data_IF_144288095052
#
_entry.id   IF_144288095052
#
_cell.length_a   1.000
_cell.length_b   1.000
_cell.length_c   1.000
_cell.angle_alpha   90.00
_cell.angle_beta   90.00
_cell.angle_gamma   90.00
#
_symmetry.space_group_name_H-M   'P 1'
#
loop_
_entity.id
_entity.type
_entity.pdbx_description
1 polymer ?
#
# COMPACT_ATOMS: atom_id res chain seq x y z
N UNK A 1 -17.64 7.95 -14.11
CA UNK A 1 -17.83 8.02 -12.94
C UNK A 1 -18.63 9.21 -12.13
N UNK A 2 -19.97 9.08 -12.20
CA UNK A 2 -21.07 10.18 -11.80
C UNK A 2 -21.09 10.31 -10.36
N UNK A 3 -20.20 11.10 -9.86
CA UNK A 3 -20.86 11.24 -8.08
C UNK A 3 -21.87 11.88 -7.83
N UNK A 4 -23.01 10.74 -7.79
CA UNK A 4 -24.32 11.11 -7.18
C UNK A 4 -23.93 11.41 -6.33
N UNK A 5 -24.28 13.08 -6.27
CA UNK A 5 -24.19 14.32 -5.09
C UNK A 5 -25.56 14.24 -4.91
N UNK A 6 -25.92 13.15 -3.50
CA UNK A 6 -27.39 12.97 -2.71
C UNK A 6 -27.13 13.77 -2.34
N UNK A 7 -28.41 14.57 -2.77
CA UNK A 7 -29.12 15.77 -2.45
C UNK A 7 -29.86 15.71 -1.43
N UNK A 8 -28.89 15.60 -0.23
CA UNK A 8 -29.78 15.54 0.81
C UNK A 8 -30.47 16.61 1.58
N UNK A 9 -31.11 17.03 0.64
CA UNK A 9 -32.74 17.93 0.86
C UNK A 9 -32.90 17.09 2.36
N UNK A 10 -32.60 18.11 3.56
CA UNK A 10 -33.45 18.31 4.85
C UNK A 10 -32.53 17.55 5.55
N UNK A 11 -31.08 17.28 5.52
CA UNK A 11 -30.36 16.86 6.78
C UNK A 11 -28.92 18.14 7.23
N UNK A 12 -29.01 18.79 8.25
CA UNK A 12 -28.35 19.92 8.45
C UNK A 12 -26.79 19.01 9.10
N UNK A 13 -25.78 19.49 8.45
CA UNK A 13 -24.45 19.18 8.47
C UNK A 13 -24.37 18.73 10.12
N UNK A 14 -23.62 17.87 10.56
CA UNK A 14 -23.13 17.75 12.10
C UNK A 14 -21.83 18.80 12.25
N UNK A 15 -22.08 19.03 13.43
CA UNK A 15 -21.43 20.11 14.07
C UNK A 15 -20.32 20.03 13.93
N UNK A 16 -19.44 18.86 13.76
CA UNK A 16 -17.91 18.29 13.30
C UNK A 16 -17.97 18.43 11.93
N UNK A 17 -18.64 18.49 11.04
CA UNK A 17 -18.48 18.81 9.46
C UNK A 17 -18.64 20.59 9.67
N UNK A 18 -19.04 21.43 9.85
CA UNK A 18 -18.84 22.84 9.97
C UNK A 18 -18.25 23.18 10.42
N UNK A 19 -17.22 22.79 11.58
CA UNK A 19 -15.76 23.04 11.92
C UNK A 19 -14.95 22.41 11.26
N UNK A 20 -14.81 21.13 10.09
CA UNK A 20 -13.80 20.61 9.48
C UNK A 20 -13.74 21.80 8.18
N UNK A 21 -14.96 22.01 8.00
CA UNK A 21 -14.98 23.12 6.97
C UNK A 21 -14.40 24.60 7.42
N UNK A 22 -14.61 25.04 8.12
CA UNK A 22 -14.66 26.15 8.93
C UNK A 22 -12.80 26.30 9.18
N UNK A 23 -12.28 25.41 9.91
CA UNK A 23 -10.69 25.04 9.63
C UNK A 23 -10.46 25.07 8.16
N UNK A 24 -10.61 24.33 7.23
CA UNK A 24 -10.33 24.65 5.87
C UNK A 24 -10.37 25.86 5.60
N UNK A 25 -11.10 26.81 5.99
CA UNK A 25 -11.25 27.77 5.13
C UNK A 25 -10.16 28.97 6.06
N UNK A 26 -9.74 28.91 7.25
CA UNK A 26 -8.71 29.59 7.76
C UNK A 26 -7.33 28.91 7.38
N UNK A 27 -7.09 27.96 7.25
CA UNK A 27 -5.74 27.64 6.55
C UNK A 27 -5.25 27.49 5.44
N UNK A 28 -6.33 28.25 4.11
CA UNK A 28 -6.25 28.51 2.61
C UNK A 28 -5.81 27.08 2.26
N UNK A 29 -5.13 26.05 2.95
CA UNK A 29 -4.34 24.99 2.41
C UNK A 29 -5.01 23.56 1.95
N UNK A 30 -5.99 23.77 2.45
CA UNK A 30 -7.23 22.22 2.32
C UNK A 30 -7.95 22.75 1.49
N UNK A 31 -8.19 21.97 0.27
CA UNK A 31 -9.31 21.91 -0.28
C UNK A 31 -10.80 22.75 0.50
N UNK A 32 -11.71 23.23 -0.53
CA UNK A 32 -13.25 22.97 0.03
C UNK A 32 -13.88 22.43 -0.37
N UNK A 33 -15.04 21.51 0.20
CA UNK A 33 -15.86 20.72 -0.25
C UNK A 33 -16.87 21.69 -0.82
N UNK A 34 -17.20 21.71 -2.34
CA UNK A 34 -18.06 22.06 -3.16
C UNK A 34 -19.84 22.26 -2.54
N UNK A 35 -20.29 20.73 -2.18
CA UNK A 35 -21.30 20.40 -1.75
C UNK A 35 -21.47 20.74 -0.63
N UNK A 36 -20.71 21.16 0.88
CA UNK A 36 -20.64 22.23 1.69
C UNK A 36 -20.81 23.53 1.16
N UNK A 37 -20.31 24.25 0.66
CA UNK A 37 -20.83 25.50 0.22
C UNK A 37 -21.90 25.88 -0.43
N UNK A 38 -22.04 24.64 -1.46
CA UNK A 38 -23.85 24.82 -1.57
C UNK A 38 -25.06 25.12 -0.85
N UNK A 39 -24.53 23.94 0.42
CA UNK A 39 -25.39 24.30 1.46
C UNK A 39 -25.46 25.38 2.13
N UNK A 40 -24.28 25.87 2.81
CA UNK A 40 -24.26 27.40 3.39
C UNK A 40 -24.62 28.09 2.81
N UNK A 41 -24.29 28.23 1.36
CA UNK A 41 -25.33 29.66 0.08
C UNK A 41 -26.52 29.23 0.37
N UNK A 42 -27.10 28.23 0.58
CA UNK A 42 -29.10 28.28 0.86
C UNK A 42 -29.65 27.91 2.11
N UNK A 43 -28.66 27.50 3.43
CA UNK A 43 -29.13 27.15 4.50
C UNK A 43 -28.05 28.54 5.66
N UNK A 44 -29.20 29.84 5.55
CA UNK A 44 -28.22 31.02 6.85
C UNK A 44 -28.05 30.58 8.11
N UNK A 45 -28.57 29.78 8.37
CA UNK A 45 -28.54 29.05 9.82
C UNK A 45 -27.22 28.08 9.94
N UNK A 46 -26.95 27.53 8.99
CA UNK A 46 -25.74 26.54 8.70
C UNK A 46 -24.17 27.64 8.46
N UNK A 47 -24.43 28.56 7.98
CA UNK A 47 -23.55 30.20 7.91
C UNK A 47 -23.29 30.52 8.88
N UNK A 48 -24.72 30.88 9.50
CA UNK A 48 -23.90 31.41 10.74
C UNK A 48 -23.10 31.02 11.54
N UNK A 49 -23.79 29.44 11.73
CA UNK A 49 -22.46 28.96 12.84
C UNK A 49 -21.36 28.79 12.11
N UNK A 50 -20.85 28.44 11.10
CA UNK A 50 -19.50 28.30 10.56
C UNK A 50 -18.86 29.83 10.69
N UNK A 51 -19.80 30.67 10.27
CA UNK A 51 -19.14 32.11 10.68
C UNK A 51 -18.70 32.50 12.27
N UNK A 52 -19.39 31.86 12.79
CA UNK A 52 -19.21 31.83 14.60
C UNK A 52 -17.85 31.03 14.79
N UNK A 53 -17.94 30.00 14.43
CA UNK A 53 -16.35 29.03 14.13
C UNK A 53 -15.43 29.78 13.81
N UNK A 54 -15.31 30.19 12.92
CA UNK A 54 -14.42 30.72 11.43
C UNK A 54 -14.03 32.09 12.79
N UNK A 55 -14.47 33.00 13.51
CA UNK A 55 -13.96 33.83 14.21
C UNK A 55 -13.48 33.33 15.21
N UNK A 56 -14.04 32.41 15.68
CA UNK A 56 -12.97 32.21 17.40
C UNK A 56 -11.92 31.26 16.60
N UNK A 57 -11.72 30.50 15.25
CA UNK A 57 -10.65 30.17 14.96
C UNK A 57 -9.63 31.17 14.69
N UNK A 58 -10.23 32.24 13.88
CA UNK A 58 -9.19 33.79 13.27
C UNK A 58 -8.72 34.13 14.58
N UNK A 59 -9.83 34.62 15.70
CA UNK A 59 -8.79 34.69 16.76
C UNK A 59 -8.06 34.31 17.83
N UNK A 60 -8.18 33.00 17.46
CA UNK A 60 -7.37 32.15 18.06
C UNK A 60 -5.80 31.74 17.14
N UNK A 61 -5.94 31.87 16.34
CA UNK A 61 -4.92 32.33 14.73
C UNK A 61 -3.92 33.70 15.05
N UNK A 62 -5.16 34.55 15.68
CA UNK A 62 -4.26 35.62 15.57
C UNK A 62 -3.52 35.97 17.10
N UNK A 63 -3.58 35.17 17.62
CA UNK A 63 -2.65 34.95 18.91
C UNK A 63 -1.47 34.44 18.70
N UNK A 64 -0.33 35.62 19.19
CA UNK A 64 1.17 35.73 18.24
C UNK A 64 1.54 33.98 18.90
N UNK A 65 2.38 33.74 17.68
CA UNK A 65 2.78 32.01 18.34
C UNK A 65 3.63 32.24 19.31
N UNK A 66 3.46 31.06 20.41
CA UNK A 66 4.36 31.55 21.34
C UNK A 66 5.75 30.85 20.99
N UNK A 67 6.62 31.53 21.03
CA UNK A 67 7.71 30.67 21.16
C UNK A 67 8.40 29.49 22.13
N UNK A 68 8.62 28.84 21.51
CA UNK A 68 8.34 27.58 22.24
C UNK A 68 9.65 27.44 23.13
N UNK A 69 9.50 27.44 24.13
CA UNK A 69 11.14 27.19 25.28
C UNK A 69 12.19 26.70 24.53
N UNK A 70 13.25 27.02 24.17
CA UNK A 70 14.26 26.43 23.84
C UNK A 70 14.28 24.55 24.79
N UNK A 71 14.29 24.73 25.59
CA UNK A 71 14.34 23.55 26.63
C UNK A 71 13.14 22.58 25.95
N UNK A 72 12.08 22.84 25.90
CA UNK A 72 10.83 22.49 25.15
C UNK A 72 11.35 21.64 24.01
N UNK A 73 11.48 22.41 23.28
CA UNK A 73 12.20 21.77 21.83
C UNK A 73 12.93 20.73 21.89
N UNK A 74 14.05 20.78 22.74
CA UNK A 74 15.51 20.26 22.95
C UNK A 74 14.58 18.92 23.60
N UNK A 75 13.46 18.52 24.33
CA UNK A 75 12.97 17.90 25.79
C UNK A 75 12.45 17.15 24.36
N UNK A 76 11.44 17.36 23.39
CA UNK A 76 10.44 16.90 22.06
C UNK A 76 11.44 16.03 21.45
N UNK A 77 12.57 16.14 20.84
CA UNK A 77 13.79 15.79 20.06
C UNK A 77 14.43 14.94 20.69
N UNK A 78 14.90 15.38 21.81
CA UNK A 78 15.18 13.65 23.01
C UNK A 78 14.32 12.83 22.79
N UNK A 79 12.86 13.08 23.31
CA UNK A 79 12.05 12.10 23.50
C UNK A 79 11.55 11.14 22.30
N UNK A 80 12.11 12.43 20.85
CA UNK A 80 11.76 11.33 19.82
C UNK A 80 12.68 10.96 19.17
N UNK A 81 13.85 11.05 20.32
CA UNK A 81 15.20 9.84 19.30
C UNK A 81 15.00 8.57 20.13
N UNK A 82 14.53 8.89 21.49
CA UNK A 82 14.53 7.51 22.17
C UNK A 82 13.45 6.89 21.90
N UNK A 83 12.19 7.27 21.65
CA UNK A 83 11.08 6.74 20.57
C UNK A 83 11.60 5.96 19.56
N UNK A 84 12.05 6.43 18.92
CA UNK A 84 12.85 6.00 17.91
C UNK A 84 13.76 4.62 17.76
N UNK A 85 14.86 4.92 18.88
CA UNK A 85 15.75 3.58 19.16
C UNK A 85 15.29 2.71 20.21
N UNK A 86 13.85 3.36 20.95
CA UNK A 86 12.98 2.32 21.26
C UNK A 86 11.88 1.28 20.31
N UNK A 87 12.03 2.11 18.96
CA UNK A 87 11.17 1.24 17.89
C UNK A 87 11.68 0.60 16.73
N UNK A 88 13.23 1.18 16.85
CA UNK A 88 13.87 0.15 16.36
C UNK A 88 13.70 -0.63 16.31
N UNK A 89 14.15 -2.16 15.74
CA UNK A 89 13.98 -3.40 16.41
C UNK A 89 15.08 -3.75 16.52
N UNK A 90 15.55 -3.99 18.39
CA UNK A 90 16.91 -4.01 18.89
C UNK A 90 16.96 -5.11 17.68
N UNK A 91 17.77 -5.36 16.85
CA UNK A 91 18.20 -6.26 15.65
C UNK A 91 19.39 -6.62 16.64
N UNK A 92 19.07 -7.88 17.32
CA UNK A 92 20.50 -8.64 18.41
C UNK A 92 21.25 -9.24 17.19
N UNK A 93 22.14 -8.76 17.54
CA UNK A 93 23.24 -8.95 16.62
C UNK A 93 23.07 -10.56 16.60
N UNK A 94 22.20 -11.00 15.11
CA UNK A 94 22.38 -12.37 14.74
C UNK A 94 23.43 -13.25 15.55
N UNK A 95 23.08 -13.88 16.21
CA UNK A 95 24.20 -14.98 17.18
C UNK A 95 25.02 -15.46 15.85
N UNK A 96 26.43 -15.83 16.20
CA UNK A 96 27.41 -15.73 14.76
C UNK A 96 26.92 -17.27 13.92
N UNK A 97 26.86 -18.04 14.85
CA UNK A 97 26.09 -19.14 14.24
C UNK A 97 24.52 -19.01 13.11
N UNK A 98 24.10 -17.60 12.68
CA UNK A 98 23.05 -17.70 11.50
C UNK A 98 23.96 -17.58 10.41
N UNK A 99 25.36 -16.89 10.42
CA UNK A 99 26.14 -16.93 9.12
C UNK A 99 26.13 -17.95 8.48
N UNK A 100 26.69 -19.01 9.41
CA UNK A 100 27.16 -20.18 8.97
C UNK A 100 25.56 -20.89 8.19
N UNK A 101 24.65 -20.49 8.61
CA UNK A 101 23.10 -21.26 8.51
C UNK A 101 22.98 -20.52 7.58
N UNK A 102 23.32 -19.21 7.07
CA UNK A 102 22.50 -18.21 5.68
C UNK A 102 24.33 -19.12 4.13
N UNK A 103 25.36 -19.34 4.92
CA UNK A 103 26.21 -19.71 3.82
C UNK A 103 25.70 -21.52 3.53
N UNK A 104 25.14 -22.06 4.09
CA UNK A 104 24.96 -23.66 3.78
C UNK A 104 23.90 -23.28 3.09
N UNK A 105 22.78 -22.61 3.55
CA UNK A 105 21.24 -22.02 2.45
C UNK A 105 21.76 -21.68 1.06
N UNK A 106 23.10 -21.03 0.84
CA UNK A 106 23.67 -20.26 -0.39
C UNK A 106 24.35 -21.84 -0.84
N UNK A 107 24.83 -22.62 -0.42
CA UNK A 107 25.56 -23.60 -1.14
C UNK A 107 24.27 -24.91 -1.30
N UNK A 108 23.63 -24.98 -1.10
CA UNK A 108 22.31 -25.67 -1.13
C UNK A 108 21.74 -25.35 -2.69
N UNK A 109 21.51 -24.08 -2.88
CA UNK A 109 20.88 -23.31 -3.85
C UNK A 109 21.71 -23.73 -4.98
N UNK A 110 22.88 -23.36 -5.01
CA UNK A 110 24.02 -23.96 -6.40
C UNK A 110 24.51 -24.99 -6.75
N UNK A 111 24.41 -25.83 -5.63
CA UNK A 111 24.09 -27.48 -6.03
C UNK A 111 23.13 -27.64 -6.90
N UNK A 112 21.94 -27.47 -6.40
CA UNK A 112 20.17 -27.69 -6.85
C UNK A 112 20.28 -26.81 -8.23
N UNK A 113 21.32 -25.71 -8.48
CA UNK A 113 21.40 -24.88 -10.32
C UNK A 113 22.18 -25.74 -10.66
N UNK A 114 23.67 -26.12 -10.36
CA UNK A 114 24.36 -26.67 -11.07
C UNK A 114 23.80 -28.02 -11.32
N UNK A 115 23.13 -29.00 -10.73
CA UNK A 115 22.20 -30.22 -11.10
C UNK A 115 21.32 -30.05 -12.01
N UNK A 116 20.31 -29.47 -12.04
CA UNK A 116 19.55 -28.65 -12.70
C UNK A 116 19.79 -28.23 -14.52
N UNK A 117 21.38 -27.62 -14.36
CA UNK A 117 22.20 -27.09 -15.51
C UNK A 117 22.32 -28.48 -15.87
N UNK A 118 23.51 -29.49 -15.31
CA UNK A 118 23.89 -30.49 -15.78
C UNK A 118 22.46 -31.73 -16.40
N UNK A 119 21.69 -31.59 -15.93
CA UNK A 119 20.38 -32.47 -16.70
C UNK A 119 19.65 -31.83 -18.04
N UNK A 120 19.84 -31.00 -17.99
CA UNK A 120 19.63 -29.60 -19.30
C UNK A 120 20.88 -29.74 -20.35
N UNK A 121 21.85 -29.85 -19.85
CA UNK A 121 23.08 -29.83 -20.78
C UNK A 121 23.07 -31.18 -21.42
N UNK A 122 23.12 -32.39 -20.36
CA UNK A 122 23.30 -34.22 -20.85
C UNK A 122 21.95 -34.27 -21.70
N UNK A 123 20.83 -33.69 -21.76
CA UNK A 123 19.75 -34.14 -22.66
C UNK A 123 19.94 -33.67 -24.22
N UNK A 124 20.14 -32.32 -24.16
CA UNK A 124 20.96 -31.80 -25.72
C UNK A 124 22.09 -32.62 -25.88
N UNK A 125 23.00 -33.19 -25.24
CA UNK A 125 24.01 -33.38 -25.92
C UNK A 125 23.72 -35.01 -26.42
N UNK A 126 22.71 -35.96 -25.80
CA UNK A 126 22.34 -37.52 -26.00
C UNK A 126 21.63 -37.03 -27.37
N UNK A 127 21.27 -36.35 -27.89
CA UNK A 127 20.57 -36.14 -29.17
C UNK A 127 21.17 -35.88 -30.64
N UNK A 128 22.95 -36.54 -30.36
CA UNK A 128 23.70 -36.39 -31.31
C UNK A 128 24.30 -37.71 -31.78
N UNK A 129 23.78 -39.14 -31.53
CA UNK A 129 24.49 -40.15 -31.61
C UNK A 129 23.56 -41.02 -32.38
N UNK A 130 22.72 -40.42 -33.64
CA UNK A 130 22.41 -41.50 -34.72
C UNK A 130 22.30 -40.66 -35.75
N UNK A 131 23.53 -41.51 -36.57
CA UNK A 131 23.66 -42.42 -37.62
C UNK A 131 23.03 -40.96 -39.21
N UNK A 132 23.26 -40.70 -40.12
CA UNK A 132 22.77 -40.43 -40.96
C UNK A 132 22.67 -40.94 -42.50
N UNK A 133 21.08 -41.48 -42.30
CA UNK A 133 20.16 -41.73 -43.56
C UNK A 133 19.26 -41.11 -44.08
N UNK A 134 19.82 -40.87 -45.30
CA UNK A 134 18.83 -39.86 -46.36
C UNK A 134 17.59 -40.34 -46.35
N UNK A 135 16.27 -39.67 -46.47
CA UNK A 135 15.35 -39.41 -47.49
C UNK A 135 14.72 -37.97 -47.63
N UNK A 136 14.43 -37.49 -48.48
CA UNK A 136 14.05 -36.08 -48.75
C UNK A 136 12.65 -36.65 -49.47
N UNK A 137 11.61 -36.50 -48.71
CA UNK A 137 10.17 -36.13 -49.05
C UNK A 137 9.85 -35.21 -47.88
N UNK A 138 8.88 -34.85 -48.00
CA UNK A 138 8.23 -33.30 -47.82
C UNK A 138 7.14 -33.93 -46.71
N UNK A 139 7.57 -33.05 -45.51
CA UNK A 139 6.54 -32.93 -44.90
C UNK A 139 6.93 -31.69 -43.78
N UNK A 140 6.17 -30.30 -43.70
CA UNK A 140 6.94 -29.39 -42.51
C UNK A 140 5.92 -29.74 -41.22
N UNK A 141 7.18 -30.12 -40.28
CA UNK A 141 6.64 -29.79 -38.87
C UNK A 141 7.03 -28.76 -38.00
N UNK A 142 6.34 -27.80 -37.95
CA UNK A 142 6.66 -26.74 -36.97
C UNK A 142 7.00 -27.29 -35.62
N UNK A 143 8.26 -26.84 -35.39
CA UNK A 143 8.88 -27.65 -34.39
C UNK A 143 9.92 -26.39 -33.41
N UNK A 144 8.83 -25.14 -33.90
CA UNK A 144 9.36 -24.13 -32.50
C UNK A 144 8.56 -24.16 -31.37
N UNK A 145 8.89 -24.85 -30.23
CA UNK A 145 8.24 -24.14 -28.71
C UNK A 145 9.12 -25.71 -27.95
N UNK A 146 10.28 -24.95 -27.51
CA UNK A 146 10.62 -25.88 -25.81
C UNK A 146 11.65 -24.88 -25.53
N UNK A 147 10.77 -23.37 -25.75
CA UNK A 147 11.48 -22.07 -24.85
C UNK A 147 10.24 -22.86 -23.68
N UNK A 148 10.66 -23.24 -22.16
CA UNK A 148 10.13 -23.19 -21.43
C UNK A 148 9.01 -21.91 -20.86
N UNK A 149 7.60 -22.37 -21.59
CA UNK A 149 6.64 -21.29 -21.36
C UNK A 149 6.34 -21.68 -20.06
N UNK A 150 7.18 -20.80 -19.07
CA UNK A 150 6.68 -20.27 -18.23
C UNK A 150 5.26 -19.35 -17.99
N UNK A 151 4.39 -20.38 -18.38
CA UNK A 151 2.82 -20.16 -18.70
C UNK A 151 2.75 -18.93 -17.63
N UNK A 152 2.69 -17.67 -18.27
CA UNK A 152 2.13 -16.05 -17.42
C UNK A 152 1.05 -16.60 -16.36
N UNK A 153 0.80 -16.59 -15.73
CA UNK A 153 -0.05 -17.09 -14.53
C UNK A 153 -1.31 -15.87 -15.03
N UNK A 154 -2.54 -16.69 -15.63
CA UNK A 154 -3.59 -16.12 -16.18
C UNK A 154 -4.12 -14.75 -15.59
N UNK A 155 -3.71 -13.63 -16.48
CA UNK A 155 -3.86 -12.05 -15.67
C UNK A 155 -4.45 -12.48 -14.52
N UNK A 156 -3.86 -12.69 -13.29
CA UNK A 156 -5.08 -12.73 -11.91
C UNK A 156 -5.18 -11.02 -12.43
N UNK A 157 -7.19 -11.81 -12.11
CA UNK A 157 -7.48 -10.27 -12.27
C UNK A 157 -7.47 -9.26 -11.00
N UNK A 158 -6.62 -8.03 -11.48
CA UNK A 158 -6.29 -7.25 -10.70
C UNK A 158 -7.19 -6.84 -9.71
N UNK A 159 -8.70 -6.68 -10.14
CA UNK A 159 -9.54 -6.24 -9.67
C UNK A 159 -10.11 -7.21 -8.38
N UNK A 160 -9.93 -8.54 -8.69
CA UNK A 160 -9.96 -9.86 -7.64
C UNK A 160 -9.63 -9.91 -6.41
N UNK A 161 -8.08 -9.38 -6.63
CA UNK A 161 -7.40 -9.60 -5.40
C UNK A 161 -7.57 -8.10 -5.06
N UNK A 162 -7.75 -7.15 -5.72
CA UNK A 162 -7.64 -5.83 -5.35
C UNK A 162 -9.11 -5.96 -3.52
N UNK A 163 -9.99 -6.92 -4.17
CA UNK A 163 -11.49 -7.26 -3.72
C UNK A 163 -11.26 -8.08 -2.19
N UNK A 164 -10.40 -8.83 -2.44
CA UNK A 164 -10.42 -9.70 -2.28
C UNK A 164 -9.29 -9.08 -0.67
N UNK A 165 -8.48 -8.37 -0.96
CA UNK A 165 -8.10 -7.66 0.32
C UNK A 165 -8.56 -6.58 0.90
N UNK A 166 -9.67 -5.65 0.20
CA UNK A 166 -10.59 -5.17 0.79
C UNK A 166 -11.69 -6.24 1.69
N UNK A 167 -11.71 -7.50 1.16
CA UNK A 167 -12.49 -8.23 2.31
C UNK A 167 -11.89 -8.90 3.39
N UNK A 168 -10.37 -8.52 3.49
CA UNK A 168 -9.36 -8.75 4.81
C UNK A 168 -9.11 -7.46 5.80
N UNK A 169 -8.98 -6.41 4.84
CA UNK A 169 -8.77 -4.95 5.83
C UNK A 169 -10.47 -4.57 6.36
N UNK A 170 -11.73 -4.79 5.55
CA UNK A 170 -12.95 -4.97 6.22
C UNK A 170 -13.25 -5.37 7.35
N UNK A 171 -12.30 -7.06 7.63
CA UNK A 171 -12.58 -8.10 8.64
C UNK A 171 -11.32 -7.36 9.49
N UNK A 172 -10.33 -6.70 9.17
CA UNK A 172 -9.20 -6.25 9.98
C UNK A 172 -9.83 -5.14 11.02
N UNK A 173 -10.33 -4.23 10.18
CA UNK A 173 -11.14 -2.81 10.85
C UNK A 173 -12.24 -3.33 12.01
N UNK A 174 -13.25 -3.95 11.08
CA UNK A 174 -14.00 -4.69 12.37
C UNK A 174 -14.09 -5.02 13.93
N UNK A 175 -12.61 -5.74 13.54
CA UNK A 175 -11.93 -6.27 15.09
C UNK A 175 -11.42 -5.34 15.92
N UNK A 176 -11.54 -4.25 15.74
CA UNK A 176 -10.78 -2.76 16.38
C UNK A 176 -10.63 -1.72 15.80
N UNK A 177 -11.63 -0.51 16.40
CA UNK A 177 -12.44 1.00 16.27
C UNK A 177 -11.21 1.60 16.72
N UNK A 178 -9.97 1.14 17.96
CA UNK A 178 -8.98 1.46 18.81
C UNK A 178 -8.03 0.88 18.36
N UNK A 179 -6.74 1.47 17.83
CA UNK A 179 -5.11 0.35 18.06
C UNK A 179 -5.28 0.98 19.67
N UNK A 180 -4.21 -0.95 19.79
CA UNK A 180 -4.17 -0.96 21.57
C UNK A 180 -2.78 -0.64 21.86
N UNK A 181 -1.87 -0.87 20.84
CA UNK A 181 -0.29 -0.41 20.60
C UNK A 181 0.39 0.97 19.45
N UNK A 182 1.14 1.27 20.58
CA UNK A 182 1.54 2.29 19.25
C UNK A 182 2.34 1.68 17.98
N UNK A 183 3.14 0.30 18.15
CA UNK A 183 3.88 -0.26 16.82
C UNK A 183 2.22 -0.85 16.39
N UNK A 184 1.17 -1.08 16.69
CA UNK A 184 0.21 -1.06 15.71
C UNK A 184 -0.76 0.21 15.04
N UNK A 185 -0.74 1.12 15.66
CA UNK A 185 -0.53 2.45 15.24
C UNK A 185 -0.09 3.05 13.80
N UNK A 186 1.27 2.68 14.08
CA UNK A 186 2.24 2.98 13.10
C UNK A 186 2.07 2.09 11.97
N UNK A 187 2.18 0.89 12.15
CA UNK A 187 1.75 0.49 11.38
C UNK A 187 0.42 -0.10 10.41
N UNK A 188 -0.87 0.79 11.03
CA UNK A 188 -2.16 1.47 10.05
C UNK A 188 -2.07 2.76 9.38
N UNK A 189 -1.11 3.62 9.96
CA UNK A 189 -0.43 4.63 9.17
C UNK A 189 0.33 4.58 8.10
N UNK A 190 1.15 3.15 7.97
CA UNK A 190 2.14 2.38 6.88
C UNK A 190 1.72 2.04 6.49
N UNK A 191 0.29 1.48 6.27
CA UNK A 191 -0.53 0.33 5.56
C UNK A 191 -1.83 2.14 4.64
N UNK A 192 -1.84 2.84 5.76
CA UNK A 192 -2.62 4.19 4.79
C UNK A 192 -2.28 4.58 3.97
N UNK A 193 -0.40 4.65 3.96
CA UNK A 193 0.15 5.43 2.90
C UNK A 193 0.39 4.60 1.60
N UNK A 194 0.74 3.17 1.59
CA UNK A 194 0.35 2.00 0.57
C UNK A 194 -0.90 1.98 0.07
N UNK A 195 -1.83 1.88 0.93
CA UNK A 195 -3.31 1.97 0.43
C UNK A 195 -3.51 3.54 -0.46
N UNK A 196 -3.30 4.70 -0.49
CA UNK A 196 -2.94 5.66 -1.20
C UNK A 196 -2.58 5.38 -2.22
N UNK A 197 -1.39 4.71 -2.51
CA UNK A 197 -0.49 4.79 -3.41
C UNK A 197 -1.18 3.49 -4.23
N UNK A 198 -1.79 2.58 -4.12
CA UNK A 198 -2.41 1.77 -4.67
C UNK A 198 -3.48 2.61 -5.07
N UNK A 199 -4.39 2.89 -4.38
CA UNK A 199 -5.37 4.12 -5.09
C UNK A 199 -5.25 5.18 -6.39
N UNK A 200 -3.95 5.92 -6.10
CA UNK A 200 -3.17 6.33 -7.43
C UNK A 200 -2.57 5.71 -8.30
N UNK A 201 -2.10 4.50 -8.05
CA UNK A 201 -1.64 3.48 -9.53
C UNK A 201 -3.10 3.10 -10.33
N UNK A 202 -3.80 2.28 -9.53
CA UNK A 202 -5.51 2.46 -10.06
C UNK A 202 -6.05 3.09 -10.81
N UNK A 203 -6.07 4.53 -10.43
CA UNK A 203 -6.59 5.69 -11.03
C UNK A 203 -5.66 5.68 -12.39
N UNK A 204 -3.96 5.58 -12.25
CA UNK A 204 -3.66 5.96 -13.78
C UNK A 204 -3.55 4.88 -14.60
N UNK A 205 -4.03 3.37 -14.11
CA UNK A 205 -4.72 2.24 -14.71
C UNK A 205 -6.37 2.50 -15.33
N UNK A 206 -7.20 3.78 -15.10
CA UNK A 206 -8.11 3.84 -15.33
C UNK A 206 -7.86 4.25 -16.14
N UNK A 207 -7.40 5.45 -16.44
CA UNK A 207 -6.85 6.49 -17.57
C UNK A 207 -5.90 5.31 -18.56
N UNK A 208 -5.16 5.21 -18.35
CA UNK A 208 -4.45 4.38 -19.39
C UNK A 208 -4.54 3.03 -18.94
N UNK A 209 -5.45 2.15 -19.43
CA UNK A 209 -5.24 0.91 -19.30
C UNK A 209 -4.34 -0.17 -20.34
N UNK A 210 -3.17 -0.32 -19.89
CA UNK A 210 -1.75 -0.92 -20.67
C UNK A 210 -0.74 -0.53 -20.29
N UNK A 211 -0.76 0.44 -19.16
CA UNK A 211 0.87 0.81 -18.42
C UNK A 211 0.96 -0.07 -17.61
N UNK A 212 2.49 -0.72 -17.88
CA UNK A 212 2.88 -1.98 -17.57
C UNK A 212 3.45 -1.64 -15.82
N UNK A 213 3.73 -0.57 -16.04
CA UNK A 213 4.69 0.36 -14.52
C UNK A 213 3.76 0.02 -13.81
N UNK A 214 2.05 0.81 -14.09
CA UNK A 214 1.34 0.85 -12.85
C UNK A 214 0.89 -0.59 -12.59
N UNK A 215 0.84 -1.57 -13.46
CA UNK A 215 0.18 -2.57 -13.29
C UNK A 215 1.30 -3.43 -12.37
N UNK A 216 2.19 -3.36 -12.44
CA UNK A 216 3.50 -3.91 -11.58
C UNK A 216 3.57 -3.46 -10.37
N UNK A 217 3.46 -2.53 -10.21
CA UNK A 217 3.37 -1.15 -8.96
C UNK A 217 1.55 -2.02 -8.08
N UNK A 218 1.06 -2.22 -8.76
CA UNK A 218 -0.31 -2.59 -8.04
C UNK A 218 -0.10 -3.64 -7.51
N UNK A 219 0.69 -4.92 -8.59
CA UNK A 219 0.66 -6.05 -8.20
C UNK A 219 1.58 -6.05 -6.66
N UNK A 220 2.57 -5.73 -6.99
CA UNK A 220 3.65 -5.58 -5.74
C UNK A 220 3.33 -5.07 -4.29
N UNK A 221 2.47 -4.01 -4.88
CA UNK A 221 1.91 -3.69 -3.32
C UNK A 221 0.69 -4.11 -2.84
N UNK A 222 -0.27 -4.97 -4.06
CA UNK A 222 -1.24 -6.12 -3.36
C UNK A 222 -0.79 -7.29 -2.46
N UNK A 223 0.26 -7.66 -3.16
CA UNK A 223 1.22 -8.58 -2.24
C UNK A 223 1.93 -8.31 -0.77
N UNK A 224 2.07 -7.20 -0.79
CA UNK A 224 3.15 -6.75 0.18
C UNK A 224 1.66 -6.46 1.40
N UNK A 225 0.68 -5.73 0.48
CA UNK A 225 -0.81 -5.56 1.61
C UNK A 225 -1.10 -6.65 2.25
N UNK A 226 -1.25 -7.53 1.51
CA UNK A 226 -2.11 -8.87 2.02
C UNK A 226 -1.07 -9.40 3.51
N UNK A 227 0.37 -9.72 2.85
CA UNK A 227 1.06 -9.90 3.44
C UNK A 227 0.56 -9.03 5.37
N UNK A 228 0.94 -8.17 5.26
CA UNK A 228 1.15 -7.06 6.26
C UNK A 228 -0.40 -7.10 6.86
N UNK A 229 -1.67 -7.02 6.27
CA UNK A 229 -2.77 -7.33 7.02
C UNK A 229 -2.97 -8.68 7.61
N UNK A 230 -2.22 -10.09 7.32
CA UNK A 230 -2.06 -11.69 7.52
C UNK A 230 -1.10 -11.34 8.97
N UNK A 231 -0.28 -10.48 8.79
CA UNK A 231 0.70 -10.09 10.02
C UNK A 231 -0.20 -9.89 11.46
N UNK A 232 -0.69 -8.34 10.93
CA UNK A 232 -1.95 -7.82 12.13
C UNK A 232 -2.85 -8.96 12.38
N UNK A 233 -3.32 -9.96 11.29
CA UNK A 233 -4.36 -10.60 12.00
C UNK A 233 -4.00 -11.95 12.68
N UNK A 234 -2.61 -12.30 12.84
CA UNK A 234 -1.69 -13.08 13.64
C UNK A 234 -1.58 -12.94 14.94
N UNK A 235 -1.04 -11.28 14.59
CA UNK A 235 -0.56 -11.13 16.03
C UNK A 235 -1.85 -10.29 17.02
N UNK A 236 -2.90 -10.17 16.78
CA UNK A 236 -4.32 -9.67 17.16
C UNK A 236 -4.97 -11.63 17.94
N UNK A 237 -5.01 -12.50 17.13
CA UNK A 237 -5.48 -13.78 17.32
C UNK A 237 -4.65 -14.75 18.32
N UNK A 238 -3.35 -14.17 18.29
CA UNK A 238 -2.32 -14.93 19.56
C UNK A 238 -2.40 -14.17 20.60
#
# INVERSE_FOLDING_TARGET
MSITLDTTILRHPTRHQLVTHAESLVDRRSPVSAAMAAHLSACPRCAAEVRAIRASLEFAASVPASEPSSGLARQILEGAREARRAAEPQSRPAPARSLLAGAFRGAVFTVLMAATAALVFSSALGESSGGPDFTPTGSLPKRAALAAEERPAPPENIQDRAREIGRLSASVARLSAEPRTLREWERRRTLEGVNQDINAALAALERNPGCPRANELVRTHLDRQAESLRDLFIERTL
#
